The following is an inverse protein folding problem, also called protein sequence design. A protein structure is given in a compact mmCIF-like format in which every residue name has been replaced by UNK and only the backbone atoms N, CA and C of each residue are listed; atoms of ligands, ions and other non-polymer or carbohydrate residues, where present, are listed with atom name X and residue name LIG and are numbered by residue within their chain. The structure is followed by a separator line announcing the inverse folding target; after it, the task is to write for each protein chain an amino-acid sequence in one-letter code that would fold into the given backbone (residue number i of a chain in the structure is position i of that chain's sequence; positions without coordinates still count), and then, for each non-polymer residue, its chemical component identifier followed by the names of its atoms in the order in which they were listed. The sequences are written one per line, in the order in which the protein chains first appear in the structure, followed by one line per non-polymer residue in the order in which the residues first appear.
data_IF_532245914508
#
_entry.id   IF_532245914508
#
_cell.length_a   1.000
_cell.length_b   1.000
_cell.length_c   1.000
_cell.angle_alpha   90.00
_cell.angle_beta   90.00
_cell.angle_gamma   90.00
#
_symmetry.space_group_name_H-M   'P 1'
#
loop_
_entity.id
_entity.type
_entity.pdbx_description
1 polymer ?
#
# COMPACT_ATOMS: atom_id res chain seq x y z
N UNK A 1 -12.73 5.84 -20.37
CA UNK A 1 -12.93 5.86 -18.69
C UNK A 1 -11.51 5.03 -18.44
N UNK A 2 -10.11 5.81 -17.69
CA UNK A 2 -9.70 4.74 -16.73
C UNK A 2 -10.28 4.14 -15.66
N UNK A 3 -9.25 2.96 -15.88
CA UNK A 3 -10.03 1.58 -14.81
C UNK A 3 -9.23 1.83 -13.73
N UNK A 4 -9.41 2.28 -12.13
CA UNK A 4 -8.62 1.99 -11.06
C UNK A 4 -9.04 0.56 -9.94
N UNK A 5 -8.46 -0.35 -9.37
CA UNK A 5 -9.18 -0.87 -8.41
C UNK A 5 -8.48 -0.50 -6.77
N UNK A 6 -9.56 -0.17 -6.06
CA UNK A 6 -10.01 0.51 -4.51
C UNK A 6 -9.37 -0.19 -3.46
N UNK A 7 -8.79 -1.27 -3.77
CA UNK A 7 -8.53 -2.50 -3.21
C UNK A 7 -7.63 -3.39 -3.33
N UNK A 8 -6.00 -3.44 -3.15
CA UNK A 8 -5.24 -4.78 -3.62
C UNK A 8 -4.95 -4.73 -2.08
N UNK A 9 -4.98 -5.84 -1.52
CA UNK A 9 -4.12 -6.32 -0.29
C UNK A 9 -2.81 -7.23 -0.53
N UNK A 10 -1.68 -6.92 -0.07
CA UNK A 10 -0.32 -7.17 -0.08
C UNK A 10 0.05 -8.39 0.77
N UNK A 11 0.35 -9.59 0.43
CA UNK A 11 0.97 -10.36 1.76
C UNK A 11 1.59 -9.37 2.15
N UNK A 12 2.17 -9.91 3.67
CA UNK A 12 2.92 -9.54 4.65
C UNK A 12 4.31 -9.36 4.39
N UNK A 13 4.65 -10.12 3.60
CA UNK A 13 6.34 -10.53 3.03
C UNK A 13 6.23 -10.06 1.86
N UNK A 14 7.80 -9.86 1.68
CA UNK A 14 8.07 -9.25 0.27
C UNK A 14 7.80 -10.52 -0.68
N UNK A 15 8.29 -11.71 0.15
CA UNK A 15 8.85 -13.04 -0.95
C UNK A 15 7.38 -13.35 -1.53
N UNK A 16 6.19 -12.77 -0.96
CA UNK A 16 4.86 -13.52 -1.25
C UNK A 16 4.12 -12.23 -2.34
N UNK A 17 4.67 -10.67 -2.58
CA UNK A 17 3.70 -9.81 -3.82
C UNK A 17 4.53 -9.28 -3.83
N UNK A 18 4.97 -9.25 -5.02
CA UNK A 18 6.06 -8.17 -5.73
C UNK A 18 5.42 -6.84 -6.39
N UNK A 19 5.91 -6.01 -6.45
CA UNK A 19 5.63 -4.97 -7.76
C UNK A 19 5.72 -5.51 -9.05
N UNK A 20 6.62 -6.94 -9.77
CA UNK A 20 5.61 -7.96 -10.76
C UNK A 20 4.90 -8.10 -10.57
N UNK A 21 4.29 -9.07 -9.69
CA UNK A 21 2.46 -8.94 -9.56
C UNK A 21 1.85 -8.22 -9.66
N UNK A 22 2.05 -6.99 -8.80
CA UNK A 22 1.05 -5.99 -8.87
C UNK A 22 1.07 -5.11 -10.33
N UNK A 23 2.01 -5.54 -10.86
CA UNK A 23 1.81 -4.98 -12.62
C UNK A 23 1.09 -5.69 -13.31
N UNK A 24 1.50 -7.43 -13.37
CA UNK A 24 0.77 -8.53 -13.83
C UNK A 24 -0.49 -8.39 -13.68
N UNK A 25 -1.24 -8.36 -12.59
CA UNK A 25 -2.36 -8.17 -11.64
C UNK A 25 -2.96 -6.63 -12.86
N UNK A 26 -2.77 -5.73 -12.69
CA UNK A 26 -2.65 -4.60 -13.67
C UNK A 26 -3.14 -4.43 -14.56
N UNK A 27 -2.09 -5.40 -15.69
CA UNK A 27 -2.07 -5.62 -16.66
C UNK A 27 -3.53 -6.55 -17.29
N UNK A 28 -3.68 -7.52 -16.66
CA UNK A 28 -4.93 -8.97 -17.00
C UNK A 28 -5.91 -8.04 -16.55
N UNK A 29 -6.32 -6.97 -15.84
CA UNK A 29 -7.70 -6.55 -15.91
C UNK A 29 -7.52 -4.98 -16.33
N UNK A 30 -6.37 -4.63 -17.37
CA UNK A 30 -7.05 -3.36 -17.55
C UNK A 30 -6.74 -1.94 -16.77
N UNK A 31 -6.53 -2.70 -15.58
CA UNK A 31 -6.51 -1.01 -14.33
C UNK A 31 -4.77 -0.05 -14.77
N UNK A 32 -5.74 0.94 -14.75
CA UNK A 32 -4.77 2.08 -15.04
C UNK A 32 -3.59 2.41 -13.66
N UNK A 33 -4.38 2.10 -12.43
CA UNK A 33 -3.68 2.20 -10.85
C UNK A 33 -4.75 1.48 -10.28
N UNK A 34 -3.72 1.36 -8.90
CA UNK A 34 -4.59 0.92 -8.09
C UNK A 34 -4.18 1.61 -6.58
N UNK A 35 -4.92 0.92 -5.75
CA UNK A 35 -4.90 1.68 -4.00
C UNK A 35 -4.67 0.74 -3.35
N UNK A 36 -3.76 0.78 -2.41
CA UNK A 36 -3.45 -0.53 -1.83
C UNK A 36 -3.69 0.07 -0.03
N UNK A 37 -4.55 -1.60 0.73
CA UNK A 37 -5.13 -1.91 1.44
C UNK A 37 -4.17 -2.31 2.83
N UNK A 38 -3.68 -2.25 3.56
CA UNK A 38 -3.35 -2.81 4.70
C UNK A 38 -4.06 -4.03 5.21
N UNK A 39 -3.00 -5.20 5.56
CA UNK A 39 -4.07 -6.30 6.24
C UNK A 39 -3.75 -6.49 7.39
N UNK A 40 -3.05 -6.51 7.68
CA UNK A 40 -2.61 -6.74 9.58
C UNK A 40 -2.48 -5.50 10.90
N UNK A 41 -2.91 -5.25 11.90
CA UNK A 41 -2.79 -3.88 12.54
C UNK A 41 -0.92 -4.11 12.73
N UNK A 42 -0.29 -3.52 11.96
CA UNK A 42 1.11 -3.20 12.45
C UNK A 42 1.42 -2.25 10.82
N UNK A 43 2.44 -1.37 11.79
CA UNK A 43 2.76 -0.12 11.29
C UNK A 43 4.42 -0.75 10.01
N UNK A 44 4.62 -1.70 10.73
CA UNK A 44 5.64 -2.50 9.63
C UNK A 44 4.94 -2.91 8.37
N UNK A 45 3.89 -3.12 8.27
CA UNK A 45 3.21 -3.27 7.30
C UNK A 45 2.73 -2.06 6.06
N UNK A 46 2.25 -1.04 6.61
CA UNK A 46 2.65 0.22 6.32
C UNK A 46 3.80 0.73 5.68
N UNK A 47 4.62 0.48 6.13
CA UNK A 47 5.94 1.11 5.58
C UNK A 47 6.25 0.23 4.72
N UNK A 48 5.96 -1.19 4.44
CA UNK A 48 6.24 -2.23 3.78
C UNK A 48 5.51 -1.77 2.45
N UNK A 49 4.28 -1.32 2.16
CA UNK A 49 3.53 -1.30 1.12
C UNK A 49 3.76 0.45 0.90
N UNK A 50 4.27 1.54 1.44
CA UNK A 50 5.08 2.41 0.77
C UNK A 50 6.02 2.19 0.08
N UNK A 51 7.02 1.44 0.82
CA UNK A 51 7.95 1.27 -0.09
C UNK A 51 7.47 0.71 -1.45
N UNK A 52 6.84 -0.20 -1.53
CA UNK A 52 5.96 -0.81 -3.07
C UNK A 52 5.65 -0.32 -3.79
N UNK A 53 5.05 1.17 -3.40
CA UNK A 53 4.38 2.40 -3.74
C UNK A 53 5.47 3.08 -4.41
N UNK A 54 6.51 3.25 -3.63
CA UNK A 54 7.81 3.66 -5.03
C UNK A 54 8.37 3.40 -5.82
N UNK A 55 8.24 1.50 -5.82
CA UNK A 55 8.93 1.17 -6.88
C UNK A 55 8.02 1.15 -7.98
N UNK A 56 6.39 1.34 -7.79
CA UNK A 56 5.75 1.31 -8.94
C UNK A 56 4.69 2.56 -9.56
N UNK A 57 4.73 3.53 -10.09
CA UNK A 57 3.82 4.63 -10.52
C UNK A 57 2.16 3.91 -11.03
N UNK A 58 2.16 2.85 -10.80
CA UNK A 58 1.10 2.13 -10.74
C UNK A 58 -0.04 1.75 -9.61
N UNK A 59 0.80 2.46 -8.24
CA UNK A 59 -0.13 2.77 -6.93
C UNK A 59 -0.43 4.59 -6.79
N UNK A 60 -1.68 4.31 -7.17
CA UNK A 60 -2.39 5.88 -7.32
C UNK A 60 -2.51 6.36 -5.64
N UNK A 61 -2.12 5.78 -4.57
CA UNK A 61 -1.97 5.66 -2.82
C UNK A 61 -2.46 4.39 -2.45
N UNK A 62 -2.40 4.65 -1.08
CA UNK A 62 -2.26 3.62 0.28
C UNK A 62 -3.17 3.65 1.42
N UNK A 63 -4.16 2.63 1.67
CA UNK A 63 -4.61 3.00 3.26
C UNK A 63 -4.30 1.87 4.39
N UNK A 64 -3.59 2.56 4.88
CA UNK A 64 -2.72 2.61 6.16
C UNK A 64 -3.66 2.22 7.48
N UNK A 65 -2.90 1.76 8.39
CA UNK A 65 -3.61 1.62 10.10
C UNK A 65 -3.18 2.56 11.35
N UNK A 66 -2.72 2.98 11.77
CA UNK A 66 -2.42 3.36 13.06
C UNK A 66 -3.74 2.94 14.31
N UNK A 67 -2.44 3.22 15.45
CA UNK A 67 -3.62 2.94 16.96
C UNK A 67 -3.97 4.24 17.30
N UNK A 68 -5.39 4.28 16.85
CA UNK A 68 -5.97 5.82 17.37
C UNK A 68 -6.16 6.20 19.20
N UNK A 69 -5.62 5.21 19.88
CA UNK A 69 -5.84 5.07 21.27
C UNK A 69 -4.45 5.50 21.63
N UNK A 70 -3.10 5.12 21.11
CA UNK A 70 -2.54 5.30 21.08
C UNK A 70 -1.78 7.22 21.13
N UNK A 71 -0.71 7.79 22.26
CA UNK A 71 -0.42 9.63 22.23
C UNK A 71 0.46 9.25 21.15
N UNK A 72 1.30 8.78 20.80
CA UNK A 72 2.14 8.24 19.78
C UNK A 72 1.61 8.71 18.51
N UNK A 73 0.44 8.33 18.29
CA UNK A 73 -0.41 8.30 16.82
C UNK A 73 0.40 9.71 15.88
N UNK A 74 -0.25 10.56 16.66
CA UNK A 74 0.09 11.76 15.68
C UNK A 74 2.01 11.97 15.41
N UNK A 75 2.73 11.67 16.04
CA UNK A 75 4.28 11.26 15.83
C UNK A 75 4.26 10.33 14.55
N UNK A 76 3.51 9.02 14.53
CA UNK A 76 3.18 8.10 13.44
C UNK A 76 3.18 8.40 12.38
N UNK A 77 2.19 9.25 12.37
CA UNK A 77 1.40 9.55 11.43
C UNK A 77 2.07 10.85 10.48
N UNK A 78 2.87 11.85 10.96
CA UNK A 78 3.80 12.75 10.56
C UNK A 78 5.25 11.55 9.72
N UNK A 79 5.51 10.99 10.86
CA UNK A 79 6.80 10.06 10.54
C UNK A 79 6.68 9.48 8.87
N UNK A 80 5.25 8.49 8.46
CA UNK A 80 5.07 8.01 7.38
C UNK A 80 4.38 8.65 5.98
N UNK A 81 3.89 10.14 6.70
CA UNK A 81 3.58 11.59 6.02
C UNK A 81 5.06 11.66 5.10
N UNK A 82 6.25 11.56 5.79
CA UNK A 82 7.11 12.26 5.57
C UNK A 82 8.17 11.29 4.80
N UNK A 83 7.85 9.92 4.05
CA UNK A 83 7.75 9.25 2.96
C UNK A 83 7.91 9.52 1.61
#
# INVERSE_FOLDING_TARGET
MPRIDAQVHVAPSRAETSVVDLERHCRSHGLYRVVLVQNVPAIDETRLLLELAEESERVAGLVGWVDFESRETPGVIADLASH
#
